data_IF_408588506560
#
_entry.id   IF_408588506560
#
_cell.length_a   1.000
_cell.length_b   1.000
_cell.length_c   1.000
_cell.angle_alpha   90.00
_cell.angle_beta   90.00
_cell.angle_gamma   90.00
#
_symmetry.space_group_name_H-M   'P 1'
#
loop_
_entity.id
_entity.type
_entity.pdbx_description
1 polymer ?
#
# COMPACT_ATOMS: atom_id res chain seq x y z
N UNK A 1 22.63 52.38 -15.48
CA UNK A 1 22.87 50.48 -15.47
C UNK A 1 23.23 50.49 -13.82
N UNK A 2 23.48 51.18 -13.01
CA UNK A 2 23.77 51.08 -11.82
C UNK A 2 23.19 50.48 -10.60
N UNK A 3 21.53 50.85 -10.80
CA UNK A 3 20.68 50.09 -10.14
C UNK A 3 20.66 48.25 -10.60
N UNK A 4 20.59 47.86 -11.22
CA UNK A 4 20.35 46.15 -11.44
C UNK A 4 21.97 45.75 -10.98
N UNK A 5 23.22 46.26 -10.79
CA UNK A 5 23.98 45.63 -10.14
C UNK A 5 23.84 45.41 -8.54
N UNK A 6 23.07 46.38 -8.44
CA UNK A 6 23.12 46.71 -6.56
C UNK A 6 21.87 45.56 -5.98
N UNK A 7 21.14 45.41 -7.27
CA UNK A 7 19.95 44.19 -6.92
C UNK A 7 21.03 42.49 -6.70
N UNK A 8 21.44 42.80 -8.06
CA UNK A 8 22.04 41.31 -8.01
C UNK A 8 23.23 41.16 -6.56
N UNK A 9 24.02 42.04 -6.56
CA UNK A 9 24.82 41.60 -4.91
C UNK A 9 24.12 41.68 -4.06
N UNK A 10 22.49 42.31 -3.71
CA UNK A 10 21.64 41.42 -2.47
C UNK A 10 21.67 40.32 -2.64
N UNK A 11 20.78 39.66 -3.44
CA UNK A 11 20.07 38.00 -3.94
C UNK A 11 21.59 37.16 -3.13
N UNK A 12 22.91 37.28 -3.75
CA UNK A 12 23.86 36.71 -3.33
C UNK A 12 24.02 36.62 -1.83
N UNK A 13 23.69 37.45 -1.24
CA UNK A 13 24.39 37.22 0.11
C UNK A 13 23.19 36.64 1.37
N UNK A 14 21.57 36.77 0.91
CA UNK A 14 20.47 36.16 1.10
C UNK A 14 20.81 34.57 0.63
N UNK A 15 21.23 33.71 -0.50
CA UNK A 15 21.81 32.96 -0.58
C UNK A 15 22.36 31.97 0.51
N UNK A 16 23.84 32.75 0.80
CA UNK A 16 24.88 32.08 2.12
C UNK A 16 23.97 32.18 3.38
N UNK A 17 23.09 33.41 3.19
CA UNK A 17 22.95 33.57 4.77
C UNK A 17 21.57 31.84 5.14
N UNK A 18 20.97 32.14 4.10
CA UNK A 18 19.24 30.85 4.48
C UNK A 18 20.45 29.69 4.27
N UNK A 19 21.17 29.10 3.88
CA UNK A 19 21.80 27.81 3.61
C UNK A 19 23.02 27.96 4.96
N UNK A 20 23.17 28.86 5.44
CA UNK A 20 23.63 28.67 6.46
C UNK A 20 22.84 28.60 7.90
N UNK A 21 21.79 29.28 8.11
CA UNK A 21 20.72 29.15 8.92
C UNK A 21 20.37 28.21 9.02
N UNK A 22 20.13 27.12 7.56
CA UNK A 22 19.68 25.74 7.32
C UNK A 22 20.86 24.77 8.05
N UNK A 23 22.01 24.93 7.64
CA UNK A 23 22.85 24.38 8.62
C UNK A 23 23.28 24.52 9.94
N UNK A 24 23.26 24.82 10.85
CA UNK A 24 22.97 26.37 12.06
C UNK A 24 21.80 25.26 12.38
N UNK A 25 20.65 25.17 11.93
CA UNK A 25 19.81 24.98 12.66
C UNK A 25 19.39 22.93 12.71
N UNK A 26 19.85 22.41 11.74
CA UNK A 26 20.39 21.27 11.90
C UNK A 26 20.96 20.56 13.10
N UNK A 27 22.41 21.48 12.71
CA UNK A 27 23.27 21.56 13.96
C UNK A 27 22.71 21.26 14.95
N UNK A 28 22.24 22.26 15.53
CA UNK A 28 21.59 22.05 16.69
C UNK A 28 20.18 21.27 17.19
N UNK A 29 19.27 20.90 15.76
CA UNK A 29 19.00 19.45 16.23
C UNK A 29 19.58 18.32 16.38
N UNK A 30 20.57 18.40 15.57
CA UNK A 30 21.47 17.06 16.22
C UNK A 30 22.32 17.06 17.73
N UNK A 31 22.42 18.15 18.22
CA UNK A 31 23.31 18.59 19.48
C UNK A 31 21.86 18.23 20.38
N UNK A 32 20.73 18.95 20.05
CA UNK A 32 19.75 18.24 20.74
C UNK A 32 19.40 17.26 21.06
N UNK A 33 19.17 16.40 20.37
CA UNK A 33 18.79 15.09 19.87
C UNK A 33 19.65 14.04 20.66
N UNK A 34 21.23 14.42 20.58
CA UNK A 34 22.14 13.80 21.95
C UNK A 34 21.33 13.85 23.56
N UNK A 35 21.02 15.30 23.26
CA UNK A 35 20.51 15.38 25.51
C UNK A 35 18.93 15.24 25.55
N UNK A 36 18.36 15.56 24.45
CA UNK A 36 16.90 15.28 25.55
C UNK A 36 15.98 14.14 24.90
N UNK A 37 16.42 12.97 23.54
CA UNK A 37 15.22 12.20 23.42
C UNK A 37 14.58 12.56 22.52
N UNK A 38 14.48 12.86 21.27
CA UNK A 38 12.96 12.93 20.54
C UNK A 38 11.95 14.12 20.84
N UNK A 39 12.44 15.51 21.01
CA UNK A 39 10.81 16.27 21.15
C UNK A 39 10.35 16.36 19.89
N UNK A 40 9.27 17.32 19.73
CA UNK A 40 8.53 18.17 18.52
C UNK A 40 9.00 19.37 18.60
N UNK A 41 10.71 20.23 19.49
CA UNK A 41 11.30 20.56 19.26
C UNK A 41 11.99 20.53 17.94
N UNK A 42 12.48 19.24 17.83
CA UNK A 42 13.54 18.53 17.14
C UNK A 42 13.25 18.90 15.31
N UNK A 43 11.75 17.91 15.53
CA UNK A 43 11.04 17.94 14.10
C UNK A 43 11.22 19.26 13.76
N UNK A 44 10.79 20.38 14.51
CA UNK A 44 10.16 21.28 13.74
C UNK A 44 11.84 21.83 13.83
N UNK A 45 13.09 21.98 14.10
CA UNK A 45 14.36 22.52 13.94
C UNK A 45 14.69 21.65 12.67
N UNK A 46 14.21 20.77 12.55
CA UNK A 46 14.25 19.99 10.82
C UNK A 46 13.56 20.57 10.14
N UNK A 47 12.36 20.44 10.06
CA UNK A 47 11.56 21.11 9.02
C UNK A 47 12.21 22.49 8.97
N UNK A 48 12.12 23.31 9.82
CA UNK A 48 12.76 24.74 9.56
C UNK A 48 13.88 24.90 9.05
N UNK A 49 15.21 24.23 8.95
CA UNK A 49 16.69 23.55 8.34
C UNK A 49 16.40 23.59 6.76
N UNK A 50 15.12 22.66 7.08
CA UNK A 50 15.58 21.85 5.54
C UNK A 50 14.46 23.00 4.38
N UNK A 51 13.47 23.63 5.01
CA UNK A 51 13.32 24.73 4.58
C UNK A 51 13.81 26.39 4.25
N UNK A 52 15.14 26.51 4.99
CA UNK A 52 15.58 27.79 4.61
C UNK A 52 16.62 27.46 3.54
N UNK A 53 16.88 25.79 3.64
CA UNK A 53 18.03 25.38 2.35
C UNK A 53 17.04 25.37 1.36
N UNK A 54 15.86 25.06 1.09
CA UNK A 54 15.09 25.33 -0.43
C UNK A 54 14.81 26.88 -0.07
N UNK A 55 14.22 27.28 0.58
CA UNK A 55 14.32 28.63 0.20
C UNK A 55 15.63 29.08 -0.98
N UNK A 56 17.00 29.26 -0.33
CA UNK A 56 18.05 29.54 -0.99
C UNK A 56 18.35 28.98 -1.90
N UNK A 57 17.67 27.26 -2.43
CA UNK A 57 18.09 26.79 -3.57
C UNK A 57 16.80 27.64 -4.70
N UNK A 58 15.35 27.78 -4.02
CA UNK A 58 14.62 28.64 -4.75
C UNK A 58 15.17 30.32 -5.16
N UNK A 59 16.08 30.96 -4.67
CA UNK A 59 16.48 32.27 -4.75
C UNK A 59 17.43 32.01 -6.18
N UNK A 60 18.55 30.99 -6.18
CA UNK A 60 19.68 30.69 -7.12
C UNK A 60 18.23 30.23 -8.61
N UNK A 61 17.51 29.47 -8.39
CA UNK A 61 16.76 29.23 -9.52
C UNK A 61 16.13 30.61 -9.84
N UNK A 62 15.48 31.32 -9.02
CA UNK A 62 14.91 32.95 -9.40
C UNK A 62 15.78 33.60 -9.66
N UNK A 63 17.15 33.99 -9.38
CA UNK A 63 17.83 35.07 -10.09
C UNK A 63 18.76 34.69 -10.93
N UNK A 64 18.07 33.28 -11.93
CA UNK A 64 18.65 33.10 -13.32
C UNK A 64 18.23 34.28 -14.35
N UNK A 65 18.76 35.11 -14.26
CA UNK A 65 18.60 36.43 -15.17
C UNK A 65 19.30 36.27 -16.01
N UNK A 66 19.14 36.85 -17.50
CA UNK A 66 19.74 36.28 -18.69
C UNK A 66 21.14 37.56 -18.96
N UNK A 67 22.14 36.99 -17.97
CA UNK A 67 23.36 37.47 -18.10
C UNK A 67 24.68 36.67 -18.62
N UNK A 68 24.97 36.76 -19.56
CA UNK A 68 26.19 35.96 -19.85
C UNK A 68 26.90 35.08 -19.11
N UNK A 69 25.99 34.14 -18.95
CA UNK A 69 26.59 32.58 -18.67
C UNK A 69 27.46 32.15 -17.31
N UNK A 70 27.76 33.68 -16.80
CA UNK A 70 28.39 33.72 -14.68
C UNK A 70 26.84 33.19 -13.84
N UNK A 71 27.07 32.00 -13.57
CA UNK A 71 25.83 31.84 -12.32
C UNK A 71 26.89 32.49 -11.22
N UNK A 72 25.82 33.44 -10.34
CA UNK A 72 25.94 34.09 -9.09
C UNK A 72 26.66 33.38 -8.26
N UNK A 73 26.49 32.15 -7.75
CA UNK A 73 27.07 31.29 -7.25
C UNK A 73 27.21 30.06 -7.82
N UNK A 74 27.96 28.62 -7.86
CA UNK A 74 27.99 27.84 -8.01
C UNK A 74 26.89 26.80 -7.79
N UNK A 75 25.68 26.59 -8.57
CA UNK A 75 24.67 25.49 -7.80
C UNK A 75 25.11 24.18 -7.34
N UNK A 76 26.53 24.00 -7.83
CA UNK A 76 26.67 22.65 -6.89
C UNK A 76 27.28 22.66 -5.73
N UNK A 77 27.57 24.29 -5.43
CA UNK A 77 27.72 24.44 -3.44
C UNK A 77 26.10 24.20 -3.05
N UNK A 78 25.27 25.32 -3.53
CA UNK A 78 23.98 24.82 -2.96
C UNK A 78 23.44 23.42 -2.61
N UNK A 79 23.64 22.92 -3.60
CA UNK A 79 23.30 21.44 -4.14
C UNK A 79 24.11 20.48 -2.38
N UNK A 80 25.53 20.43 -2.79
CA UNK A 80 26.03 20.14 -1.44
C UNK A 80 25.76 20.28 -0.08
N UNK A 81 25.29 21.88 0.12
CA UNK A 81 25.31 22.38 1.24
C UNK A 81 23.65 22.07 1.79
N UNK A 82 22.61 21.66 0.65
CA UNK A 82 21.63 20.88 0.89
C UNK A 82 22.08 19.21 1.29
N UNK A 83 22.35 18.85 0.77
CA UNK A 83 23.07 17.50 1.18
C UNK A 83 23.30 17.25 2.38
N UNK A 84 24.18 18.35 3.29
CA UNK A 84 24.57 18.34 4.38
C UNK A 84 23.39 18.59 5.39
N UNK A 85 22.28 19.76 5.00
CA UNK A 85 21.18 19.57 6.09
C UNK A 85 20.61 18.50 6.12
N UNK A 86 20.23 17.94 4.50
CA UNK A 86 19.38 16.19 4.80
C UNK A 86 20.29 15.34 5.48
N UNK A 87 21.74 15.39 5.41
CA UNK A 87 22.60 14.01 6.19
C UNK A 87 22.26 14.32 7.53
N UNK A 88 22.33 15.49 8.14
CA UNK A 88 22.46 16.30 9.66
C UNK A 88 21.29 16.07 9.96
N UNK A 89 19.83 16.59 9.22
CA UNK A 89 18.48 15.84 9.39
C UNK A 89 18.03 14.82 9.94
N UNK A 90 18.77 13.41 8.96
CA UNK A 90 18.28 12.46 9.08
C UNK A 90 19.15 11.55 10.44
N UNK A 91 20.43 11.76 10.64
CA UNK A 91 20.93 11.53 12.15
C UNK A 91 20.15 12.20 13.31
N UNK A 92 19.82 13.26 13.00
CA UNK A 92 19.42 14.13 14.16
C UNK A 92 17.84 13.40 14.95
N UNK A 93 17.14 12.66 13.65
CA UNK A 93 15.61 12.15 13.94
C UNK A 93 15.92 11.39 15.21
N UNK A 94 15.25 10.90 15.59
CA UNK A 94 15.06 9.61 16.09
C UNK A 94 14.30 8.63 15.34
N UNK A 95 14.67 6.99 15.71
CA UNK A 95 14.25 5.97 15.02
C UNK A 95 12.76 5.76 14.41
N UNK A 96 11.94 5.91 15.49
CA UNK A 96 10.39 5.85 15.24
C UNK A 96 10.30 7.34 14.26
N UNK A 97 10.66 7.78 13.75
CA UNK A 97 10.71 8.64 12.27
C UNK A 97 11.23 8.18 10.72
N UNK A 98 11.61 6.61 10.82
CA UNK A 98 12.15 5.99 10.27
C UNK A 98 11.48 6.32 8.47
N UNK A 99 10.65 7.12 7.97
CA UNK A 99 10.05 7.41 6.76
C UNK A 99 10.60 8.55 6.39
N UNK A 100 10.39 9.69 7.74
CA UNK A 100 11.60 10.70 7.25
C UNK A 100 12.76 11.01 7.04
N UNK A 101 13.30 9.95 7.80
CA UNK A 101 14.96 9.57 8.00
C UNK A 101 15.20 8.80 6.29
N UNK A 102 14.35 8.27 6.17
CA UNK A 102 14.58 7.53 4.67
C UNK A 102 14.32 8.57 3.86
N UNK A 103 13.08 9.25 3.35
CA UNK A 103 13.37 10.49 2.92
C UNK A 103 14.46 11.62 2.98
N UNK A 104 14.89 11.80 3.93
CA UNK A 104 16.01 12.68 4.17
C UNK A 104 17.38 12.05 3.49
N UNK A 105 18.01 10.91 3.76
CA UNK A 105 18.74 10.10 3.32
C UNK A 105 18.51 10.26 1.54
N UNK A 106 17.46 10.32 0.91
CA UNK A 106 16.93 10.00 -0.15
C UNK A 106 17.57 11.50 -1.06
N UNK A 107 17.07 11.95 -0.06
CA UNK A 107 17.06 13.45 -0.59
C UNK A 107 18.91 14.26 -0.36
N UNK A 108 18.97 13.93 0.23
CA UNK A 108 20.52 13.61 0.69
C UNK A 108 21.16 13.24 -0.92
N UNK A 109 21.41 11.82 -1.23
CA UNK A 109 21.84 11.59 -2.61
C UNK A 109 21.52 12.01 -3.63
N UNK A 110 20.17 12.55 -3.87
CA UNK A 110 19.92 12.99 -4.81
C UNK A 110 20.45 14.47 -5.16
N UNK A 111 20.66 15.59 -3.83
CA UNK A 111 21.53 16.38 -3.83
C UNK A 111 22.78 17.11 -3.94
N UNK A 112 23.52 15.68 -3.55
CA UNK A 112 25.38 15.34 -3.84
C UNK A 112 24.95 15.01 -5.69
N UNK A 113 24.10 14.45 -5.66
CA UNK A 113 24.29 13.74 -7.39
C UNK A 113 24.07 14.93 -8.45
N UNK A 114 22.47 15.82 -7.72
CA UNK A 114 22.65 17.35 -8.48
C UNK A 114 24.11 18.56 -8.61
N UNK A 115 24.79 18.31 -7.31
CA UNK A 115 26.06 18.67 -6.95
C UNK A 115 27.12 18.32 -8.38
N UNK A 116 26.98 16.99 -7.98
CA UNK A 116 28.51 16.61 -9.11
C UNK A 116 27.49 16.52 -10.75
N UNK A 117 26.46 16.61 -11.11
CA UNK A 117 26.16 16.92 -12.42
C UNK A 117 26.54 18.43 -12.20
N UNK A 118 26.64 19.53 -11.43
CA UNK A 118 26.58 20.50 -12.11
C UNK A 118 28.29 20.93 -11.97
N UNK A 119 29.08 20.10 -11.35
CA UNK A 119 30.45 20.60 -11.43
C UNK A 119 30.99 19.51 -12.93
N UNK A 120 30.37 18.95 -13.17
CA UNK A 120 30.34 18.50 -14.91
C UNK A 120 30.35 19.17 -15.97
N UNK A 121 31.49 19.21 -16.92
CA UNK A 121 31.68 20.14 -17.98
C UNK A 121 30.43 19.99 -19.29
N UNK A 122 29.78 21.45 -19.50
CA UNK A 122 28.08 20.74 -20.13
C UNK A 122 27.87 19.62 -20.87
N UNK A 123 28.69 18.93 -21.77
CA UNK A 123 28.93 17.99 -22.51
C UNK A 123 28.73 16.34 -21.85
N UNK A 124 29.32 16.42 -21.00
CA UNK A 124 29.12 15.09 -19.89
C UNK A 124 27.75 15.28 -19.18
N UNK A 125 27.33 16.16 -18.82
CA UNK A 125 26.11 16.80 -17.76
C UNK A 125 24.68 16.35 -18.78
N UNK A 126 24.78 16.99 -20.39
CA UNK A 126 23.99 16.52 -20.87
C UNK A 126 24.31 15.23 -21.22
N UNK A 127 25.60 14.40 -21.46
CA UNK A 127 25.11 12.88 -21.72
C UNK A 127 24.56 12.22 -20.46
N UNK A 128 24.89 12.53 -19.11
CA UNK A 128 24.44 12.13 -18.12
C UNK A 128 23.12 12.06 -18.57
N UNK A 129 22.73 13.46 -17.86
CA UNK A 129 20.87 13.27 -17.78
C UNK A 129 20.00 12.93 -18.89
N UNK A 130 20.98 12.45 -20.51
CA UNK A 130 20.16 12.28 -21.23
C UNK A 130 19.94 10.42 -21.13
N UNK A 131 20.41 10.14 -20.16
CA UNK A 131 21.07 8.24 -20.26
C UNK A 131 19.62 8.28 -19.06
N UNK A 132 19.87 9.26 -18.05
CA UNK A 132 19.24 9.36 -16.84
C UNK A 132 17.38 9.06 -17.75
N UNK A 133 17.17 10.23 -18.22
CA UNK A 133 16.09 9.92 -18.57
C UNK A 133 15.35 8.66 -19.82
N UNK A 134 16.37 8.36 -21.28
CA UNK A 134 16.39 7.18 -21.37
C UNK A 134 16.42 5.76 -20.58
N UNK A 135 17.03 5.51 -19.43
CA UNK A 135 16.96 4.50 -18.29
C UNK A 135 15.46 4.78 -17.50
N UNK A 136 14.98 5.81 -17.66
CA UNK A 136 13.84 5.97 -16.83
C UNK A 136 12.91 5.20 -17.65
N UNK A 137 12.90 6.45 -19.22
CA UNK A 137 11.32 5.54 -20.47
C UNK A 137 11.92 4.18 -20.76
N UNK A 138 13.12 3.62 -20.41
CA UNK A 138 13.17 2.59 -20.70
C UNK A 138 12.45 1.20 -19.26
N UNK A 139 12.85 1.76 -18.34
CA UNK A 139 12.17 1.21 -17.28
C UNK A 139 10.31 1.03 -17.39
N UNK A 140 9.87 1.87 -17.90
CA UNK A 140 8.14 2.46 -17.72
C UNK A 140 8.09 1.57 -19.28
N UNK A 141 9.10 1.21 -20.28
CA UNK A 141 8.62 1.10 -21.67
C UNK A 141 8.84 -0.85 -21.08
N UNK A 142 9.77 -1.23 -20.49
CA UNK A 142 9.85 -3.00 -19.71
C UNK A 142 8.72 -3.36 -19.10
N UNK A 143 7.80 -1.90 -18.09
CA UNK A 143 7.19 -2.39 -17.53
C UNK A 143 5.52 -2.51 -18.40
N UNK A 144 5.93 -2.15 -19.58
CA UNK A 144 4.21 -2.47 -20.44
C UNK A 144 4.72 -3.39 -20.79
N UNK A 145 5.53 -3.62 -22.06
CA UNK A 145 5.75 -5.07 -22.28
C UNK A 145 6.63 -6.02 -21.77
N UNK A 146 6.70 -6.38 -20.62
CA UNK A 146 6.51 -7.60 -19.32
C UNK A 146 5.41 -8.18 -19.23
N UNK A 147 4.56 -7.40 -19.30
CA UNK A 147 3.06 -7.89 -19.85
C UNK A 147 2.69 -9.36 -20.48
N UNK A 148 1.79 -10.05 -20.70
CA UNK A 148 1.96 -11.09 -21.58
C UNK A 148 0.68 -10.36 -22.36
N UNK A 149 0.59 -10.49 -24.33
CA UNK A 149 -0.54 -9.94 -24.40
C UNK A 149 -1.07 -10.43 -24.21
N UNK A 150 -2.67 -10.59 -25.24
CA UNK A 150 -3.95 -11.31 -25.14
C UNK A 150 -3.15 -12.78 -26.58
N UNK A 151 -2.99 -13.79 -26.27
CA UNK A 151 -2.83 -14.93 -26.83
C UNK A 151 -1.67 -15.15 -27.59
N UNK A 152 -0.59 -14.23 -26.41
CA UNK A 152 0.84 -14.51 -26.60
C UNK A 152 1.66 -14.67 -25.63
N UNK A 153 2.94 -14.27 -25.63
CA UNK A 153 3.67 -14.35 -24.47
C UNK A 153 4.48 -12.94 -24.27
N UNK A 154 5.24 -12.65 -23.01
CA UNK A 154 5.79 -11.07 -23.23
C UNK A 154 7.16 -11.48 -23.98
N UNK A 155 7.38 -10.59 -24.09
CA UNK A 155 9.47 -10.39 -24.81
C UNK A 155 10.15 -10.67 -23.48
N UNK A 156 10.94 -12.07 -23.66
CA UNK A 156 11.74 -12.37 -22.62
C UNK A 156 13.27 -11.34 -22.57
N UNK A 157 13.33 -10.48 -23.07
CA UNK A 157 13.98 -9.74 -22.89
C UNK A 157 13.40 -8.10 -21.86
N UNK A 158 12.37 -7.92 -22.57
CA UNK A 158 11.61 -7.28 -21.43
C UNK A 158 11.01 -7.67 -19.92
N UNK A 159 10.72 -8.82 -20.14
CA UNK A 159 10.64 -9.60 -18.30
C UNK A 159 11.69 -9.68 -18.00
N UNK A 160 13.36 -10.28 -18.18
CA UNK A 160 14.10 -10.12 -17.92
C UNK A 160 14.56 -8.81 -17.48
N UNK A 161 15.07 -7.23 -18.12
CA UNK A 161 15.57 -6.50 -18.00
C UNK A 161 14.40 -5.90 -16.88
N UNK A 162 13.29 -5.77 -17.19
CA UNK A 162 12.04 -5.75 -15.63
C UNK A 162 12.85 -6.27 -14.33
N UNK A 163 12.61 -7.55 -14.15
CA UNK A 163 12.25 -8.27 -13.12
C UNK A 163 13.96 -7.71 -12.34
N UNK A 164 15.20 -8.03 -13.27
CA UNK A 164 16.06 -7.60 -12.54
C UNK A 164 16.92 -6.57 -12.74
N UNK A 165 16.50 -5.65 -13.40
CA UNK A 165 17.12 -4.19 -13.73
C UNK A 165 16.27 -3.08 -13.05
N UNK A 166 14.96 -3.02 -13.82
CA UNK A 166 13.83 -1.57 -13.45
C UNK A 166 13.07 -1.67 -12.82
N UNK A 167 12.80 -3.23 -11.98
CA UNK A 167 11.41 -3.62 -11.01
C UNK A 167 11.64 -2.91 -9.93
N UNK A 168 13.30 -3.00 -9.68
CA UNK A 168 13.49 -1.70 -7.93
C UNK A 168 13.50 -0.25 -8.01
N UNK A 169 14.04 0.11 -9.15
CA UNK A 169 13.76 1.94 -9.46
C UNK A 169 11.89 1.81 -9.88
N UNK A 170 11.39 1.07 -10.31
CA UNK A 170 10.08 1.61 -10.89
C UNK A 170 9.45 1.34 -9.43
N UNK A 171 9.89 0.32 -8.49
CA UNK A 171 9.12 0.40 -7.40
C UNK A 171 9.52 1.63 -6.83
N UNK A 172 10.63 2.05 -6.34
CA UNK A 172 10.77 2.92 -5.80
C UNK A 172 9.92 4.43 -6.27
N UNK A 173 10.11 4.69 -7.58
CA UNK A 173 9.44 5.70 -7.88
C UNK A 173 7.83 5.68 -8.15
N UNK A 174 7.53 4.47 -7.62
CA UNK A 174 5.92 4.28 -7.35
C UNK A 174 5.25 4.15 -8.94
N UNK A 175 5.88 3.37 -9.72
CA UNK A 175 5.55 3.44 -11.34
C UNK A 175 5.15 2.70 -11.97
N UNK A 176 5.51 1.03 -10.84
CA UNK A 176 5.04 -0.35 -11.29
C UNK A 176 3.33 -0.63 -10.75
N UNK A 177 2.86 0.14 -10.82
CA UNK A 177 1.34 -0.23 -10.54
C UNK A 177 0.35 -0.07 -11.73
N UNK A 178 0.29 -0.92 -12.46
CA UNK A 178 -0.03 -0.92 -13.74
C UNK A 178 -1.69 -0.53 -14.03
N UNK A 179 -2.41 -0.10 -12.99
CA UNK A 179 -3.79 0.02 -12.86
C UNK A 179 -3.74 1.59 -12.65
N UNK A 180 -2.70 2.09 -12.67
CA UNK A 180 -2.84 4.07 -12.81
C UNK A 180 -2.90 4.18 -14.65
N UNK A 181 -2.85 2.98 -15.30
CA UNK A 181 -2.67 3.29 -16.85
C UNK A 181 -3.76 2.77 -17.93
N UNK A 182 -4.38 0.88 -17.83
CA UNK A 182 -4.51 0.65 -19.06
C UNK A 182 -4.92 -0.62 -18.79
N UNK A 183 -5.34 -0.91 -17.90
CA UNK A 183 -6.26 -2.14 -17.35
C UNK A 183 -7.59 -1.82 -18.19
N UNK A 184 -7.83 -2.06 -19.74
CA UNK A 184 -9.42 -2.11 -20.18
C UNK A 184 -10.45 -2.49 -19.77
N UNK A 185 -10.27 -3.58 -18.50
CA UNK A 185 -11.22 -3.77 -17.80
C UNK A 185 -10.82 -4.76 -16.76
N UNK A 186 -10.44 -3.54 -15.86
CA UNK A 186 -9.87 -3.92 -14.87
C UNK A 186 -11.01 -4.96 -13.66
N UNK A 187 -10.39 -5.96 -13.58
CA UNK A 187 -10.84 -7.50 -12.70
C UNK A 187 -11.52 -6.47 -11.53
N UNK A 188 -12.59 -7.02 -10.45
CA UNK A 188 -12.96 -6.96 -9.52
C UNK A 188 -11.87 -6.57 -8.22
N UNK A 189 -12.07 -5.81 -7.37
CA UNK A 189 -11.04 -5.33 -6.74
C UNK A 189 -10.71 -6.35 -5.37
N UNK A 190 -9.46 -6.71 -5.17
CA UNK A 190 -9.67 -7.78 -4.19
C UNK A 190 -9.90 -6.69 -2.81
N UNK A 191 -10.92 -7.59 -1.36
CA UNK A 191 -11.19 -6.85 -0.56
C UNK A 191 -10.28 -7.98 0.52
N UNK A 192 -9.88 -7.29 2.04
CA UNK A 192 -9.73 -8.12 2.95
C UNK A 192 -10.44 -7.62 3.84
N UNK A 193 -11.37 -8.59 4.47
CA UNK A 193 -12.39 -8.40 5.54
C UNK A 193 -11.68 -9.30 7.02
N UNK A 194 -11.21 -8.84 8.05
CA UNK A 194 -10.73 -9.75 8.90
C UNK A 194 -12.10 -9.57 10.16
N UNK A 195 -12.21 -10.38 10.94
CA UNK A 195 -12.79 -10.51 12.45
C UNK A 195 -11.79 -10.86 13.48
N UNK A 196 -11.44 -10.10 13.94
CA UNK A 196 -10.60 -9.52 15.28
C UNK A 196 -11.47 -10.34 16.17
N UNK A 197 -11.10 -11.69 16.45
CA UNK A 197 -11.91 -11.88 18.04
C UNK A 197 -11.15 -11.45 19.34
N UNK A 198 -11.27 -10.84 20.59
CA UNK A 198 -10.40 -11.05 21.97
C UNK A 198 -11.11 -12.24 22.66
N UNK A 199 -10.35 -12.35 24.19
CA UNK A 199 -10.39 -13.27 25.00
C UNK A 199 -11.16 -13.18 25.86
N UNK A 200 -11.67 -12.27 25.88
CA UNK A 200 -13.74 -12.11 26.54
C UNK A 200 -15.03 -12.08 25.52
N UNK A 201 -14.57 -13.03 24.02
CA UNK A 201 -15.35 -13.43 23.25
C UNK A 201 -15.93 -12.27 22.91
N UNK A 202 -15.72 -10.60 22.86
CA UNK A 202 -15.86 -9.50 22.06
C UNK A 202 -15.55 -9.79 20.53
N UNK A 203 -15.66 -8.86 19.43
CA UNK A 203 -14.89 -8.69 17.95
C UNK A 203 -15.33 -7.46 17.53
N UNK A 204 -14.58 -7.23 16.51
CA UNK A 204 -15.08 -5.94 15.57
C UNK A 204 -14.23 -6.83 14.37
N UNK A 205 -14.83 -5.95 13.02
CA UNK A 205 -14.40 -6.18 11.72
C UNK A 205 -13.59 -4.90 10.98
N UNK A 206 -12.45 -5.28 10.76
CA UNK A 206 -11.73 -4.81 9.69
C UNK A 206 -11.63 -4.75 8.53
N UNK A 207 -12.23 -4.00 7.38
CA UNK A 207 -12.37 -4.21 6.07
C UNK A 207 -11.56 -2.90 5.76
N UNK A 208 -10.36 -3.73 4.37
CA UNK A 208 -9.39 -2.77 3.80
C UNK A 208 -9.80 -3.34 2.72
N UNK A 209 -9.50 -1.89 1.29
CA UNK A 209 -9.79 -1.10 1.25
C UNK A 209 -11.23 -0.33 2.00
N UNK A 210 -11.27 0.48 2.98
CA UNK A 210 -12.67 0.86 2.85
C UNK A 210 -12.19 2.97 2.84
N UNK A 211 -13.45 2.83 2.48
CA UNK A 211 -13.36 4.51 1.42
C UNK A 211 -13.78 5.72 2.85
N UNK A 212 -14.39 4.88 3.55
CA UNK A 212 -15.17 6.01 5.01
C UNK A 212 -13.95 5.85 5.93
N UNK A 213 -13.28 5.14 6.07
CA UNK A 213 -12.05 4.69 7.12
C UNK A 213 -10.50 5.70 6.36
N UNK A 214 -10.62 6.02 5.18
CA UNK A 214 -9.69 6.34 4.53
C UNK A 214 -9.44 7.83 4.94
N UNK A 215 -8.24 8.36 5.78
CA UNK A 215 -8.00 9.86 5.79
C UNK A 215 -7.89 11.14 4.76
N UNK A 216 -7.30 9.97 3.25
CA UNK A 216 -6.90 10.71 1.99
C UNK A 216 -7.09 9.47 0.89
N UNK A 217 -6.84 10.16 -0.47
CA UNK A 217 -7.37 8.94 -1.38
C UNK A 217 -6.07 8.15 -1.62
N UNK A 218 -4.83 8.74 -1.52
CA UNK A 218 -3.34 7.80 -1.49
C UNK A 218 -3.60 6.70 -0.22
N UNK A 219 -4.36 6.69 0.93
CA UNK A 219 -4.58 5.95 1.81
C UNK A 219 -5.37 4.23 1.05
N UNK A 220 -6.04 4.66 0.52
CA UNK A 220 -7.33 4.66 0.06
C UNK A 220 -6.80 2.90 -0.92
N UNK A 221 -5.76 4.07 -1.89
CA UNK A 221 -5.00 3.51 -3.29
C UNK A 221 -4.02 2.48 -2.66
N UNK A 222 -2.90 2.80 -1.40
CA UNK A 222 -2.29 1.90 -0.81
C UNK A 222 -3.25 0.54 -0.38
N UNK A 223 -3.84 0.73 0.41
CA UNK A 223 -4.75 -0.34 0.90
C UNK A 223 -5.34 -1.18 -0.23
N UNK A 224 -5.61 -0.24 -1.51
CA UNK A 224 -5.59 -1.68 -2.68
C UNK A 224 -4.71 -2.80 -2.82
N UNK A 225 -3.21 -2.02 -3.04
CA UNK A 225 -2.36 -2.79 -3.29
C UNK A 225 -2.06 -3.61 -2.52
N UNK A 226 -2.54 -3.78 -0.96
CA UNK A 226 -2.41 -4.38 0.22
C UNK A 226 -2.72 -5.75 -0.23
N UNK A 227 -4.55 -5.81 -0.35
CA UNK A 227 -5.42 -6.24 -1.11
C UNK A 227 -5.20 -7.22 -1.99
N UNK A 228 -4.28 -6.37 -3.05
CA UNK A 228 -3.93 -7.17 -4.68
C UNK A 228 -2.67 -8.08 -3.87
N UNK A 229 -1.81 -7.66 -3.15
CA UNK A 229 -0.93 -8.85 -3.11
C UNK A 229 -0.66 -9.94 -2.11
N UNK A 230 -2.08 -9.97 -1.63
CA UNK A 230 -2.45 -11.23 -1.19
C UNK A 230 -3.54 -11.94 -1.88
N UNK A 231 -3.63 -11.62 -3.31
CA UNK A 231 -4.78 -12.02 -4.00
C UNK A 231 -3.38 -13.39 -5.37
N UNK A 232 -2.23 -12.97 -5.09
CA UNK A 232 -1.93 -13.85 -5.82
C UNK A 232 -1.98 -15.85 -5.95
N UNK A 233 -2.62 -16.29 -6.91
CA UNK A 233 -3.24 -17.44 -6.43
C UNK A 233 -2.17 -18.70 -7.54
N UNK A 234 -1.94 -19.61 -6.46
CA UNK A 234 -1.40 -21.10 -7.31
C UNK A 234 -2.42 -21.61 -8.51
N UNK A 235 -2.41 -21.65 -9.51
CA UNK A 235 -2.90 -21.53 -11.03
C UNK A 235 -3.24 -23.11 -11.08
N UNK A 236 -2.28 -24.08 -10.06
CA UNK A 236 -2.66 -25.40 -10.21
C UNK A 236 -4.25 -26.43 -9.57
N UNK A 237 -4.80 -26.96 -10.01
CA UNK A 237 -5.61 -27.30 -8.63
C UNK A 237 -4.77 -28.60 -7.89
N UNK A 238 -5.07 -28.62 -6.32
CA UNK A 238 -4.76 -29.61 -5.97
C UNK A 238 -4.57 -30.83 -6.37
N UNK A 239 -4.04 -31.84 -5.90
CA UNK A 239 -4.22 -33.47 -6.63
C UNK A 239 -5.16 -34.31 -5.48
N UNK A 240 -5.44 -33.90 -4.78
CA UNK A 240 -7.28 -34.16 -4.08
C UNK A 240 -8.06 -33.90 -3.61
N UNK A 241 -8.45 -32.96 -5.41
CA UNK A 241 -9.43 -32.44 -5.10
C UNK A 241 -10.90 -32.80 -4.69
N UNK A 242 -11.16 -33.82 -5.02
CA UNK A 242 -12.45 -34.56 -4.34
C UNK A 242 -12.28 -34.98 -3.06
N UNK A 243 -11.49 -35.03 -2.55
CA UNK A 243 -11.30 -35.60 -0.75
C UNK A 243 -11.33 -33.74 0.00
N UNK A 244 -10.95 -32.92 -1.06
CA UNK A 244 -10.69 -31.95 0.01
C UNK A 244 -11.95 -31.05 -0.17
N UNK A 245 -12.66 -31.16 -1.01
CA UNK A 245 -13.91 -30.35 -1.36
C UNK A 245 -15.14 -31.11 -0.73
N UNK A 246 -15.07 -32.47 -0.77
CA UNK A 246 -15.93 -33.48 0.16
C UNK A 246 -15.95 -33.27 1.68
N UNK A 247 -14.62 -32.91 2.01
CA UNK A 247 -14.48 -32.91 3.52
C UNK A 247 -14.95 -31.71 3.79
N UNK A 248 -14.82 -30.27 2.97
CA UNK A 248 -15.27 -28.99 3.21
C UNK A 248 -17.35 -29.55 3.22
N UNK A 249 -17.18 -29.82 2.35
CA UNK A 249 -18.90 -29.75 2.13
C UNK A 249 -19.70 -30.82 3.54
N UNK A 250 -18.70 -31.96 4.22
CA UNK A 250 -19.11 -32.80 5.31
C UNK A 250 -19.16 -31.67 6.49
N UNK A 251 -18.03 -31.24 6.83
CA UNK A 251 -17.93 -29.50 7.59
C UNK A 251 -19.00 -28.19 7.61
N UNK A 252 -19.01 -28.42 6.18
CA UNK A 252 -20.13 -27.73 6.12
C UNK A 252 -21.73 -28.02 6.52
N UNK A 253 -21.93 -29.29 6.21
CA UNK A 253 -23.17 -29.91 6.91
C UNK A 253 -23.51 -30.08 8.38
N UNK A 254 -22.51 -30.11 8.89
CA UNK A 254 -21.99 -30.52 10.50
C UNK A 254 -22.21 -29.11 10.68
N UNK A 255 -21.59 -27.82 10.33
CA UNK A 255 -22.02 -26.87 10.90
C UNK A 255 -23.02 -25.79 11.48
N UNK A 256 -23.20 -25.48 12.60
CA UNK A 256 -24.45 -24.74 13.43
C UNK A 256 -24.51 -23.13 13.49
N UNK A 257 -25.26 -22.94 12.37
CA UNK A 257 -26.14 -22.82 11.33
C UNK A 257 -24.80 -23.67 10.02
N UNK A 258 -25.36 -23.78 9.54
CA UNK A 258 -25.11 -24.93 8.03
C UNK A 258 -24.48 -23.84 7.21
N UNK A 259 -23.24 -24.37 6.81
CA UNK A 259 -22.33 -23.44 5.58
C UNK A 259 -23.10 -24.27 4.23
N UNK A 260 -23.50 -23.36 3.10
CA UNK A 260 -23.71 -24.10 2.13
C UNK A 260 -23.11 -24.64 1.27
N UNK A 261 -22.79 -26.06 0.96
CA UNK A 261 -22.49 -26.97 0.15
C UNK A 261 -22.34 -26.34 -1.48
N UNK A 262 -20.63 -26.56 -1.76
CA UNK A 262 -20.52 -25.91 -2.97
C UNK A 262 -20.96 -27.42 -3.85
N UNK A 263 -21.80 -26.89 -4.98
CA UNK A 263 -22.33 -27.82 -6.16
C UNK A 263 -20.79 -28.22 -7.33
N UNK A 264 -20.97 -29.52 -7.58
CA UNK A 264 -19.69 -29.75 -8.51
C UNK A 264 -19.72 -28.86 -9.72
N UNK A 265 -20.46 -28.87 -9.95
CA UNK A 265 -20.86 -28.09 -11.41
C UNK A 265 -20.39 -26.63 -11.31
N UNK A 266 -19.32 -26.05 -10.57
CA UNK A 266 -19.16 -24.93 -10.51
C UNK A 266 -17.82 -25.62 -11.00
N UNK A 267 -17.07 -24.38 -11.13
CA UNK A 267 -15.28 -24.44 -12.00
C UNK A 267 -14.42 -24.78 -10.92
N UNK A 268 -13.59 -25.12 -10.78
CA UNK A 268 -12.45 -25.62 -9.31
C UNK A 268 -11.63 -24.86 -9.08
N UNK A 269 -11.18 -23.43 -10.27
CA UNK A 269 -10.96 -22.13 -10.08
C UNK A 269 -11.65 -21.20 -9.48
N UNK A 270 -13.17 -21.77 -9.44
CA UNK A 270 -14.17 -20.66 -8.53
C UNK A 270 -14.56 -20.90 -7.07
N UNK A 271 -14.37 -22.15 -7.30
CA UNK A 271 -14.36 -22.51 -5.58
C UNK A 271 -13.27 -22.40 -4.27
N UNK A 272 -12.29 -23.00 -5.55
CA UNK A 272 -10.87 -22.91 -4.06
C UNK A 272 -9.61 -22.16 -4.93
N UNK A 273 -9.40 -21.21 -4.25
CA UNK A 273 -7.91 -20.31 -4.76
C UNK A 273 -6.70 -20.15 -3.69
N UNK A 274 -5.88 -21.30 -3.66
CA UNK A 274 -5.09 -21.26 -2.46
C UNK A 274 -3.79 -19.70 -3.07
N UNK A 275 -3.20 -19.25 -2.08
CA UNK A 275 -2.40 -18.09 -2.59
C UNK A 275 -1.29 -19.07 -2.53
N UNK A 276 -0.09 -17.87 -3.33
CA UNK A 276 0.93 -18.73 -3.70
C UNK A 276 2.01 -18.06 -2.34
N UNK A 277 3.06 -18.86 -2.09
CA UNK A 277 3.82 -18.89 -1.11
C UNK A 277 4.23 -17.02 -0.62
N UNK A 278 4.33 -16.49 -1.66
CA UNK A 278 4.71 -14.89 -1.38
C UNK A 278 3.22 -14.33 -0.65
N UNK A 279 2.00 -14.64 -1.67
CA UNK A 279 0.44 -13.99 -0.90
C UNK A 279 0.49 -14.30 0.82
N UNK A 280 0.88 -16.15 0.90
CA UNK A 280 1.11 -16.60 2.53
C UNK A 280 1.62 -15.73 3.13
N UNK A 281 2.87 -15.27 2.77
CA UNK A 281 3.32 -14.25 4.07
C UNK A 281 2.88 -12.62 3.91
N UNK A 282 2.64 -12.42 2.72
CA UNK A 282 1.84 -11.18 3.28
C UNK A 282 0.82 -11.70 4.27
N UNK A 283 -0.43 -12.00 4.07
CA UNK A 283 -1.65 -12.65 4.64
C UNK A 283 -0.86 -12.59 6.25
N UNK A 284 0.37 -13.40 6.32
CA UNK A 284 0.38 -13.74 7.61
C UNK A 284 0.91 -12.74 8.57
N UNK A 285 1.98 -11.42 7.71
CA UNK A 285 2.56 -10.18 7.77
C UNK A 285 1.46 -9.43 8.20
N UNK A 286 -0.10 -9.15 7.55
CA UNK A 286 -0.90 -8.48 7.55
C UNK A 286 -1.42 -8.67 8.57
N UNK A 287 -1.76 -10.07 8.98
CA UNK A 287 -2.39 -10.28 10.45
C UNK A 287 -1.60 -10.05 11.70
N UNK A 288 -0.57 -10.14 11.56
CA UNK A 288 0.66 -9.30 12.20
C UNK A 288 0.11 -8.05 12.36
N UNK A 289 0.00 -7.08 11.70
CA UNK A 289 0.05 -5.84 12.01
C UNK A 289 -1.77 -5.63 12.78
N UNK A 290 -2.50 -6.50 12.03
CA UNK A 290 -3.87 -6.38 13.07
C UNK A 290 -3.75 -6.50 14.38
N UNK A 291 -2.78 -7.28 14.80
CA UNK A 291 -2.65 -7.88 15.89
C UNK A 291 -1.67 -6.80 17.18
N UNK A 292 -1.23 -6.03 16.54
CA UNK A 292 -0.55 -4.81 16.88
C UNK A 292 -1.24 -4.07 16.97
N UNK A 293 -1.86 -3.67 16.27
CA UNK A 293 -2.69 -2.02 15.49
C UNK A 293 -3.90 -2.42 16.36
N UNK A 294 -5.07 -3.74 16.91
CA UNK A 294 -6.19 -4.11 17.29
C UNK A 294 -5.55 -4.96 18.59
N UNK A 295 -4.89 -4.94 19.40
CA UNK A 295 -4.05 -6.25 20.10
C UNK A 295 -5.25 -5.88 21.55
N UNK A 296 -6.59 -4.84 21.49
CA UNK A 296 -7.09 -5.21 22.83
C UNK A 296 -8.00 -4.21 22.08
N UNK A 297 -9.84 -4.48 22.95
CA UNK A 297 -11.06 -3.69 22.51
C UNK A 297 -10.61 -2.36 23.03
N UNK A 298 -11.40 -1.25 22.26
CA UNK A 298 -11.57 -0.21 22.38
C UNK A 298 -11.54 0.07 24.17
N UNK A 299 -10.60 0.65 24.77
CA UNK A 299 -10.77 1.08 25.97
C UNK A 299 -10.51 0.10 26.96
N UNK A 300 -10.21 -0.69 26.94
CA UNK A 300 -10.08 -1.81 27.81
C UNK A 300 -8.70 -2.86 27.21
N UNK A 301 -7.75 -2.43 28.13
CA UNK A 301 -6.20 -2.89 27.67
C UNK A 301 -5.61 -3.87 28.31
N UNK A 302 -6.83 -4.37 29.26
CA UNK A 302 -6.49 -5.52 29.91
C UNK A 302 -6.64 -6.71 28.72
N UNK A 303 -7.54 -6.50 28.14
CA UNK A 303 -8.32 -7.88 27.12
C UNK A 303 -7.68 -7.94 26.13
N UNK A 304 -6.83 -9.17 25.83
CA UNK A 304 -6.01 -9.17 24.90
C UNK A 304 -6.88 -9.80 23.53
N UNK A 305 -6.24 -10.05 22.66
CA UNK A 305 -6.35 -10.44 20.94
C UNK A 305 -6.46 -12.26 21.63
N UNK A 306 -7.37 -12.60 20.88
CA UNK A 306 -7.91 -14.33 21.03
C UNK A 306 -6.94 -14.77 19.27
N UNK A 307 -7.97 -14.39 18.43
CA UNK A 307 -7.41 -14.73 17.12
C UNK A 307 -8.48 -13.99 15.75
N UNK A 308 -7.69 -13.94 15.02
CA UNK A 308 -7.98 -13.28 13.15
C UNK A 308 -8.43 -14.20 12.09
N UNK A 309 -9.53 -14.25 12.07
CA UNK A 309 -10.20 -14.93 11.13
C UNK A 309 -9.82 -13.72 9.55
N UNK A 310 -9.14 -14.15 8.17
CA UNK A 310 -9.19 -12.62 7.24
C UNK A 310 -9.66 -13.62 5.70
N UNK A 311 -10.38 -12.79 5.82
CA UNK A 311 -11.23 -13.32 4.02
C UNK A 311 -10.99 -12.60 3.00
N UNK A 312 -10.58 -13.14 2.24
CA UNK A 312 -10.35 -12.48 0.80
C UNK A 312 -11.72 -12.07 0.22
N UNK A 313 -12.35 -11.01 0.01
CA UNK A 313 -13.51 -11.03 -1.22
C UNK A 313 -13.09 -10.55 -2.59
N UNK A 314 -14.08 -11.13 -3.99
CA UNK A 314 -14.39 -10.17 -4.69
C UNK A 314 -15.37 -10.17 -4.77
N UNK A 315 -14.96 -8.77 -5.48
CA UNK A 315 -16.84 -8.20 -5.32
C UNK A 315 -16.77 -8.51 -6.92
N UNK A 316 -18.17 -8.89 -7.42
CA UNK A 316 -17.91 -8.65 -8.54
C UNK A 316 -19.05 -7.58 -9.13
N UNK A 317 -18.78 -7.11 -10.43
CA UNK A 317 -19.33 -6.02 -11.19
C UNK A 317 -20.20 -6.59 -11.70
N UNK A 318 -21.59 -5.99 -11.83
CA UNK A 318 -22.97 -6.48 -12.55
C UNK A 318 -22.94 -5.91 -13.63
N UNK A 319 -23.29 -6.24 -14.68
CA UNK A 319 -23.20 -5.90 -16.16
C UNK A 319 -24.08 -4.22 -16.16
N UNK A 320 -24.03 -3.71 -17.29
CA UNK A 320 -24.56 -2.40 -17.87
C UNK A 320 -26.22 -3.13 -17.73
N UNK A 321 -26.74 -4.08 -18.10
CA UNK A 321 -28.00 -4.70 -18.69
C UNK A 321 -28.65 -4.92 -17.37
N UNK A 322 -27.98 -5.32 -16.56
CA UNK A 322 -28.41 -6.01 -14.72
C UNK A 322 -28.49 -4.29 -14.12
N UNK A 323 -27.32 -3.38 -13.90
CA UNK A 323 -27.76 -2.12 -13.45
C UNK A 323 -28.94 -1.10 -14.26
N UNK A 324 -29.00 -1.33 -15.13
CA UNK A 324 -30.26 -0.96 -16.38
C UNK A 324 -31.91 -1.73 -15.85
N UNK A 325 -31.80 -2.57 -15.22
CA UNK A 325 -32.84 -3.43 -14.79
C UNK A 325 -32.84 -3.56 -12.94
N UNK A 326 -32.39 -2.29 -12.67
CA UNK A 326 -32.41 -1.65 -11.13
C UNK A 326 -31.54 -3.06 -10.15
N UNK A 327 -30.75 -3.56 -10.71
CA UNK A 327 -29.91 -4.85 -9.29
C UNK A 327 -29.13 -3.87 -9.07
N UNK A 328 -28.98 -3.95 -7.59
CA UNK A 328 -28.24 -3.30 -7.01
C UNK A 328 -26.31 -3.47 -6.72
N UNK A 329 -26.04 -2.85 -7.28
CA UNK A 329 -24.29 -3.23 -7.42
C UNK A 329 -23.91 -3.90 -6.23
N UNK A 330 -24.60 -2.95 -4.71
CA UNK A 330 -24.03 -3.64 -3.57
C UNK A 330 -24.32 -4.96 -2.95
N UNK A 331 -25.45 -5.58 -4.38
CA UNK A 331 -26.06 -7.27 -3.50
C UNK A 331 -25.15 -7.57 -2.72
N UNK A 332 -25.41 -8.18 -1.57
CA UNK A 332 -24.54 -9.32 -0.95
C UNK A 332 -23.86 -10.54 -1.74
N UNK A 333 -24.92 -10.60 -2.55
CA UNK A 333 -24.73 -12.14 -3.42
C UNK A 333 -23.22 -12.18 -4.96
N UNK A 334 -23.65 -10.65 -4.48
CA UNK A 334 -21.95 -10.14 -5.58
C UNK A 334 -20.80 -10.53 -5.22
N UNK A 335 -20.60 -10.64 -3.68
CA UNK A 335 -19.43 -11.03 -2.97
C UNK A 335 -18.97 -11.94 -2.69
N UNK A 336 -17.88 -12.51 -3.56
CA UNK A 336 -17.23 -14.07 -3.34
C UNK A 336 -16.40 -14.12 -2.32
N UNK A 337 -16.39 -14.39 -1.29
CA UNK A 337 -15.59 -14.33 -0.15
C UNK A 337 -14.45 -16.03 0.16
N UNK A 338 -13.28 -15.84 0.46
CA UNK A 338 -12.58 -16.71 0.32
C UNK A 338 -11.52 -16.94 1.64
N UNK A 339 -12.00 -17.75 2.37
CA UNK A 339 -11.02 -17.85 3.82
C UNK A 339 -9.54 -18.25 3.70
N UNK A 340 -8.83 -17.25 3.79
CA UNK A 340 -7.61 -17.32 4.22
C UNK A 340 -7.02 -17.53 5.57
N UNK A 341 -7.40 -18.13 6.71
CA UNK A 341 -7.08 -18.88 7.86
C UNK A 341 -7.71 -17.79 8.79
N UNK A 342 -7.62 -19.15 9.65
CA UNK A 342 -7.03 -18.12 11.67
C UNK A 342 -5.60 -17.80 11.65
N UNK A 343 -5.67 -16.96 11.97
CA UNK A 343 -4.20 -16.98 13.13
C UNK A 343 -3.99 -16.42 14.16
N UNK A 344 -3.41 -16.05 14.90
CA UNK A 344 -2.65 -15.91 15.89
C UNK A 344 -1.98 -14.81 16.30
N UNK A 345 -1.99 -13.94 17.19
CA UNK A 345 -0.85 -13.07 17.47
C UNK A 345 0.22 -12.64 16.93
N UNK A 346 1.07 -14.06 16.60
CA UNK A 346 2.20 -13.55 15.80
C UNK A 346 1.98 -13.85 14.17
N UNK A 347 0.61 -13.93 13.96
CA UNK A 347 0.40 -13.96 12.58
C UNK A 347 0.65 -15.42 11.93
N UNK A 348 0.68 -16.56 12.72
CA UNK A 348 0.80 -17.55 12.60
C UNK A 348 -0.34 -18.42 12.04
N UNK A 349 -0.92 -19.25 11.33
CA UNK A 349 -1.73 -19.97 10.50
C UNK A 349 -2.29 -21.44 11.93
N UNK A 350 -3.25 -20.73 12.29
CA UNK A 350 -3.69 -22.00 13.96
C UNK A 350 -3.69 -23.06 13.31
N UNK A 351 -4.85 -23.37 12.42
CA UNK A 351 -5.02 -24.69 11.46
C UNK A 351 -4.82 -24.85 10.13
N UNK A 352 -3.82 -25.30 9.22
CA UNK A 352 -3.43 -25.80 8.14
C UNK A 352 -4.48 -26.47 7.06
N UNK A 353 -4.64 -27.30 8.36
CA UNK A 353 -5.70 -28.54 7.70
C UNK A 353 -7.80 -27.75 7.61
N UNK A 354 -8.03 -27.01 8.25
CA UNK A 354 -9.23 -26.41 8.36
C UNK A 354 -10.17 -26.24 6.66
N UNK A 355 -11.20 -26.90 7.14
CA UNK A 355 -11.71 -27.87 5.62
C UNK A 355 -12.49 -26.65 4.95
N UNK A 356 -12.44 -25.02 5.62
CA UNK A 356 -12.98 -23.72 4.47
C UNK A 356 -11.24 -23.13 3.96
N UNK A 357 -10.44 -23.69 4.61
CA UNK A 357 -9.32 -22.87 4.41
C UNK A 357 -8.95 -22.72 2.15
N UNK A 358 -8.84 -21.39 1.75
CA UNK A 358 -8.76 -21.20 0.50
C UNK A 358 -10.21 -21.30 0.21
N UNK A 359 -11.35 -22.09 0.50
CA UNK A 359 -12.68 -22.40 -0.31
C UNK A 359 -13.58 -20.82 -0.24
N UNK A 360 -14.57 -21.04 -1.29
CA UNK A 360 -15.70 -19.77 -1.22
C UNK A 360 -16.85 -19.94 -0.42
N UNK A 361 -16.91 -19.13 0.66
CA UNK A 361 -17.76 -19.38 1.49
C UNK A 361 -19.23 -18.83 0.71
N UNK A 362 -20.35 -19.42 -0.16
CA UNK A 362 -21.07 -18.64 -1.26
C UNK A 362 -22.66 -17.75 -0.49
N UNK A 363 -22.65 -17.15 -0.74
CA UNK A 363 -23.67 -16.08 0.00
C UNK A 363 -24.80 -16.27 -1.02
N UNK A 364 -25.74 -16.71 -1.08
CA UNK A 364 -26.80 -17.15 -1.68
C UNK A 364 -28.24 -16.91 -1.27
N UNK A 365 -29.29 -16.57 -2.01
CA UNK A 365 -30.44 -16.48 -1.86
C UNK A 365 -31.30 -17.81 -1.38
N UNK A 366 -32.32 -17.77 -0.81
CA UNK A 366 -32.79 -18.95 -0.74
C UNK A 366 -34.49 -19.23 -1.90
N UNK A 367 -34.34 -19.88 -2.76
CA UNK A 367 -35.06 -20.39 -3.59
C UNK A 367 -36.11 -20.52 -3.26
N UNK A 368 -36.79 -20.75 -1.88
CA UNK A 368 -38.37 -21.22 -1.67
C UNK A 368 -39.46 -20.41 -2.44
N UNK A 369 -40.43 -20.68 -3.00
CA UNK A 369 -41.10 -20.01 -4.50
C UNK A 369 -42.24 -19.70 -2.66
N UNK A 370 -42.54 -20.17 -1.72
CA UNK A 370 -43.57 -20.23 -0.43
C UNK A 370 -43.00 -19.33 0.66
N UNK A 371 -41.61 -19.03 0.68
CA UNK A 371 -41.03 -18.08 1.15
C UNK A 371 -40.37 -16.56 0.97
N UNK A 372 -40.42 -15.71 2.02
CA UNK A 372 -39.90 -14.92 1.31
C UNK A 372 -38.04 -15.44 1.16
N UNK A 373 -37.79 -14.50 0.13
CA UNK A 373 -36.06 -14.83 0.03
C UNK A 373 -35.17 -13.75 0.87
N UNK A 374 -34.45 -15.11 1.75
CA UNK A 374 -33.52 -15.02 2.57
C UNK A 374 -32.19 -14.75 1.97
N UNK A 375 -31.64 -14.41 2.43
CA UNK A 375 -29.64 -13.91 1.91
C UNK A 375 -28.95 -15.02 2.96
N UNK A 376 -28.46 -16.27 2.70
CA UNK A 376 -27.62 -16.77 3.24
C UNK A 376 -26.13 -16.92 3.39
N UNK A 377 -25.76 -15.39 4.16
CA UNK A 377 -24.63 -15.77 4.58
C UNK A 377 -23.62 -16.22 4.56
N UNK A 378 -22.87 -17.21 4.19
CA UNK A 378 -21.98 -18.43 4.74
C UNK A 378 -20.56 -17.65 5.49
N UNK A 379 -20.16 -16.33 5.01
CA UNK A 379 -19.13 -15.78 5.75
C UNK A 379 -19.56 -15.39 7.06
N UNK A 380 -20.78 -14.89 7.34
CA UNK A 380 -20.90 -14.17 8.66
C UNK A 380 -21.32 -15.89 9.51
N UNK A 381 -21.83 -16.64 8.51
CA UNK A 381 -21.78 -17.85 9.50
C UNK A 381 -20.82 -18.73 10.15
N UNK A 382 -19.25 -18.94 9.17
CA UNK A 382 -18.07 -19.25 9.40
C UNK A 382 -17.84 -17.89 10.44
N UNK A 383 -17.68 -16.95 10.37
CA UNK A 383 -17.38 -15.71 11.38
C UNK A 383 -17.79 -16.68 12.78
N UNK A 384 -18.79 -16.75 12.98
CA UNK A 384 -19.71 -17.26 13.98
C UNK A 384 -20.57 -16.39 14.48
N UNK A 385 -21.10 -15.34 13.22
CA UNK A 385 -22.11 -14.29 13.48
C UNK A 385 -23.76 -14.88 13.02
N UNK A 386 -23.89 -15.73 14.40
CA UNK A 386 -25.68 -15.91 14.53
C UNK A 386 -26.61 -14.50 14.98
N UNK A 387 -26.58 -13.72 13.50
CA UNK A 387 -27.41 -12.63 13.83
C UNK A 387 -28.80 -13.74 14.43
N UNK A 388 -29.22 -13.93 15.68
CA UNK A 388 -30.34 -14.27 16.30
C UNK A 388 -31.48 -13.15 15.29
N UNK A 389 -32.20 -14.19 14.85
CA UNK A 389 -33.25 -14.45 13.94
C UNK A 389 -33.84 -12.85 13.51
N UNK A 390 -33.78 -12.14 12.74
CA UNK A 390 -34.58 -11.12 12.01
C UNK A 390 -35.67 -10.23 13.28
N UNK A 391 -36.58 -11.39 13.02
CA UNK A 391 -37.97 -10.88 14.20
C UNK A 391 -37.52 -10.51 15.83
N UNK A 392 -36.31 -10.62 15.95
CA UNK A 392 -35.75 -9.85 17.78
C UNK A 392 -35.09 -8.81 16.64
N UNK A 393 -35.50 -7.47 16.90
CA UNK A 393 -35.12 -6.32 16.37
C UNK A 393 -33.95 -6.00 17.39
N UNK A 394 -32.53 -6.35 16.98
CA UNK A 394 -31.76 -5.34 17.55
C UNK A 394 -32.09 -3.53 17.88
N UNK A 395 -32.24 -3.39 18.59
CA UNK A 395 -32.18 -2.21 18.79
C UNK A 395 -30.86 -1.49 18.76
N UNK A 396 -30.27 -0.89 17.39
CA UNK A 396 -29.01 -0.28 17.34
C UNK A 396 -29.28 1.14 18.63
N UNK A 397 -27.22 1.21 19.23
CA UNK A 397 -27.68 2.02 19.66
C UNK A 397 -27.51 3.56 18.81
N UNK A 398 -28.48 4.32 19.85
CA UNK A 398 -28.25 5.60 19.67
C UNK A 398 -27.24 6.77 19.08
#
# INVERSE_FOLDING_TARGET
MESKSSEAMKSGKWIIVFLGAGAALEMLALLLSLISGGSTLLGLLVLLGILAGLFSLSQVLSAKDKRDGQVVAPLWLISLGMSGIFLLASVAMDSSWDSLIFFCRIMMVVSLAVAVLHILPSLARRVALSFLLLFHFLGIVTAVTSLDPPNASASWIATTLWANVFRHYLNFCYLNNAYHFYSPEPGPPSLLWSKIQYKDGTFRWVKIPNRNESPIQMHYQRMLSVTESSNMNNTGNPENWDEILQRRNLAGLAHQPQITPLPRNISQLIMYREPVEYSKRMVSSYARYLALQYAHPPGQKEIGLDRIKIYRITHGIISVQDLADGHDPLDNTLFMPYFLGEFDSEGKLVNPNDPFLYFLLPITRTMNPNEPTVTVNSLEIHAGEIKRDPHLKSEGPK
#
